data_IF_211955028930
#
_entry.id   IF_211955028930
#
_cell.length_a   1.000
_cell.length_b   1.000
_cell.length_c   1.000
_cell.angle_alpha   90.00
_cell.angle_beta   90.00
_cell.angle_gamma   90.00
#
_symmetry.space_group_name_H-M   'P 1'
#
loop_
_entity.id
_entity.type
_entity.pdbx_description
1 polymer ?
#
# COMPACT_ATOMS: atom_id res chain seq x y z
N UNK A 1 3.31 -19.96 -3.29
CA UNK A 1 3.54 -19.79 -2.62
C UNK A 1 3.02 -19.02 -2.23
N UNK A 2 3.05 -18.29 -2.01
CA UNK A 2 3.46 -17.43 -1.74
C UNK A 2 2.69 -17.24 -0.30
N UNK A 3 2.81 -17.62 -0.25
CA UNK A 3 2.33 -16.94 0.49
C UNK A 3 2.92 -16.21 0.92
N UNK A 4 2.95 -16.03 1.27
CA UNK A 4 3.58 -14.98 1.55
C UNK A 4 2.72 -14.02 1.93
N UNK A 5 1.64 -14.30 1.26
CA UNK A 5 0.90 -13.28 0.83
C UNK A 5 0.29 -13.04 2.05
N UNK A 6 0.93 -13.05 3.01
CA UNK A 6 0.40 -12.61 4.27
C UNK A 6 0.23 -11.76 4.49
N UNK A 7 -0.81 -11.55 4.78
CA UNK A 7 -1.23 -10.80 5.41
C UNK A 7 -1.01 -9.91 5.34
N UNK A 8 -1.71 -9.07 5.29
CA UNK A 8 -1.37 -7.49 6.56
C UNK A 8 -1.04 -7.38 7.04
N UNK A 9 -1.70 -7.90 7.96
CA UNK A 9 -1.40 -7.98 9.04
C UNK A 9 -0.39 -7.82 9.83
N UNK A 10 0.45 -8.65 9.22
CA UNK A 10 1.59 -8.75 8.94
C UNK A 10 1.86 -7.70 8.29
N UNK A 11 2.04 -7.64 7.10
CA UNK A 11 2.79 -6.61 6.88
C UNK A 11 3.04 -5.38 7.51
N UNK A 12 2.51 -4.99 8.86
CA UNK A 12 3.16 -4.22 9.47
C UNK A 12 4.66 -4.37 9.95
N UNK A 13 5.18 -5.42 10.24
CA UNK A 13 6.20 -6.20 10.72
C UNK A 13 7.02 -6.63 9.48
N UNK A 14 6.93 -6.19 8.10
CA UNK A 14 7.89 -6.72 7.50
C UNK A 14 7.52 -5.76 6.01
N UNK A 15 8.90 -5.48 5.04
CA UNK A 15 8.43 -4.74 4.38
C UNK A 15 8.61 -5.51 2.87
N UNK A 16 7.98 -5.46 1.72
CA UNK A 16 7.81 -6.06 0.48
C UNK A 16 9.33 -5.72 -0.10
N UNK A 17 10.06 -6.50 -0.83
CA UNK A 17 10.83 -6.58 -1.70
C UNK A 17 10.39 -6.34 -3.20
N UNK A 18 11.33 -5.53 -3.74
CA UNK A 18 10.99 -4.97 -5.70
C UNK A 18 9.89 -5.94 -5.89
N UNK A 19 10.82 -7.21 -5.97
CA UNK A 19 10.43 -7.95 -6.76
C UNK A 19 9.34 -8.94 -6.82
N UNK A 20 8.48 -8.52 -5.73
CA UNK A 20 7.22 -9.44 -5.02
C UNK A 20 6.40 -8.11 -5.38
N UNK A 21 6.45 -6.64 -5.49
CA UNK A 21 5.99 -5.21 -5.81
C UNK A 21 5.38 -5.93 -7.14
N UNK A 22 6.50 -6.32 -7.89
CA UNK A 22 6.26 -6.11 -9.47
C UNK A 22 5.25 -7.52 -9.67
N UNK A 23 5.30 -8.93 -8.98
CA UNK A 23 4.28 -9.83 -8.97
C UNK A 23 3.15 -9.55 -8.59
N UNK A 24 2.62 -8.51 -7.23
CA UNK A 24 1.79 -8.16 -6.82
C UNK A 24 0.69 -7.29 -7.93
N UNK A 25 1.44 -6.48 -8.46
CA UNK A 25 0.94 -5.58 -9.40
C UNK A 25 0.57 -6.71 -10.86
N UNK A 26 1.19 -7.51 -10.96
CA UNK A 26 1.10 -8.46 -12.76
C UNK A 26 -0.19 -9.18 -11.93
N UNK A 27 -0.89 -9.62 -10.40
CA UNK A 27 -2.04 -10.55 -10.30
C UNK A 27 -2.76 -9.09 -9.76
N UNK A 28 -2.91 -8.14 -10.31
CA UNK A 28 -4.40 -7.41 -9.72
C UNK A 28 -3.65 -6.27 -8.60
N UNK A 29 -2.76 -6.16 -8.21
CA UNK A 29 -2.62 -5.18 -7.42
C UNK A 29 -2.38 -3.77 -7.24
N UNK A 30 -2.83 -3.03 -6.24
CA UNK A 30 -2.87 -1.76 -6.14
C UNK A 30 -2.16 -0.92 -5.58
N UNK A 31 -1.51 0.09 -6.24
CA UNK A 31 -0.17 0.67 -5.45
C UNK A 31 -0.55 1.95 -4.96
N UNK A 32 -0.64 2.14 -3.38
CA UNK A 32 -1.03 3.66 -3.28
C UNK A 32 0.20 4.20 -2.51
N UNK A 33 0.33 5.89 -3.14
CA UNK A 33 1.08 6.49 -1.94
C UNK A 33 0.30 7.21 -1.29
N UNK A 34 1.16 7.39 0.34
CA UNK A 34 0.33 7.95 1.04
C UNK A 34 0.75 9.05 1.34
N UNK A 35 1.44 9.76 0.67
CA UNK A 35 2.43 11.03 0.96
C UNK A 35 1.52 12.34 0.11
N UNK A 36 1.54 13.56 0.61
CA UNK A 36 0.86 14.83 0.39
C UNK A 36 0.98 14.27 -1.32
N UNK A 37 -0.08 15.00 -1.59
CA UNK A 37 -0.67 15.20 -3.22
C UNK A 37 0.91 16.34 -3.54
N UNK A 38 1.37 16.91 -3.37
CA UNK A 38 2.91 18.01 -3.32
C UNK A 38 4.10 16.66 -3.80
N UNK A 39 4.16 16.13 -2.52
CA UNK A 39 5.30 15.67 -2.98
C UNK A 39 4.63 14.19 -4.29
N UNK A 40 3.56 13.85 -4.28
CA UNK A 40 3.30 12.40 -5.17
C UNK A 40 3.68 13.54 -6.75
N UNK A 41 3.28 14.54 -6.87
CA UNK A 41 3.38 15.35 -7.88
C UNK A 41 5.21 15.38 -8.85
N UNK A 42 5.48 15.43 -7.14
CA UNK A 42 7.05 15.42 -7.30
C UNK A 42 7.90 14.62 -7.72
N UNK A 43 7.71 13.32 -7.34
CA UNK A 43 7.72 11.96 -7.87
C UNK A 43 6.87 10.92 -7.11
N UNK A 44 6.89 9.96 -8.09
CA UNK A 44 6.25 8.56 -7.08
C UNK A 44 6.45 7.27 -8.49
N UNK A 45 5.73 6.18 -7.84
CA UNK A 45 5.98 5.18 -8.51
C UNK A 45 5.35 5.09 -9.48
N UNK A 46 5.46 4.64 -10.70
CA UNK A 46 4.74 4.21 -11.64
C UNK A 46 2.70 3.09 -11.40
N UNK A 47 2.22 4.00 -12.01
CA UNK A 47 0.86 3.65 -11.51
C UNK A 47 0.01 3.68 -10.38
N UNK A 48 1.09 4.23 -9.02
CA UNK A 48 0.49 4.62 -7.99
C UNK A 48 -0.87 5.70 -8.17
N UNK A 49 -1.56 5.21 -6.98
CA UNK A 49 -2.63 6.29 -6.98
C UNK A 49 -2.71 7.28 -5.39
N UNK A 50 -2.61 8.12 -5.91
CA UNK A 50 -2.31 9.34 -4.38
C UNK A 50 -3.56 9.21 -3.24
N UNK A 51 -3.38 8.49 -2.41
CA UNK A 51 -4.42 8.62 -1.07
C UNK A 51 -4.30 8.89 -0.03
N UNK A 52 -3.61 10.52 0.20
CA UNK A 52 -2.77 10.37 1.55
C UNK A 52 -3.54 9.92 2.82
N UNK A 53 -2.30 9.61 4.04
CA UNK A 53 -3.10 8.93 4.56
C UNK A 53 -4.21 9.64 5.61
N UNK A 54 -4.41 11.05 5.61
CA UNK A 54 -5.44 11.39 5.80
C UNK A 54 -6.99 11.15 4.96
N UNK A 55 -6.50 10.98 3.66
CA UNK A 55 -8.05 10.82 3.07
C UNK A 55 -8.33 9.29 2.90
N UNK A 56 -7.72 8.34 3.64
CA UNK A 56 -7.58 7.05 3.82
C UNK A 56 -9.10 6.50 4.16
N UNK A 57 -9.20 7.52 5.36
CA UNK A 57 -10.44 7.16 5.81
C UNK A 57 -11.79 7.27 5.03
N UNK A 58 -12.08 8.36 4.31
CA UNK A 58 -13.11 8.41 3.21
C UNK A 58 -12.87 8.17 1.67
N UNK A 59 -11.47 8.22 1.46
CA UNK A 59 -11.38 7.65 -0.16
C UNK A 59 -11.17 5.85 -0.37
N UNK A 60 -11.25 5.31 0.45
CA UNK A 60 -10.24 3.86 0.26
C UNK A 60 -11.64 3.39 -0.67
N UNK A 61 -12.59 3.67 -0.78
CA UNK A 61 -13.66 3.09 -1.49
C UNK A 61 -13.19 3.04 -2.96
N UNK A 62 -11.78 3.85 -2.93
CA UNK A 62 -11.33 3.91 -4.70
C UNK A 62 -10.54 2.71 -4.88
N UNK A 63 -10.56 2.04 -3.58
CA UNK A 63 -9.74 0.72 -3.47
C UNK A 63 -10.53 -0.86 -4.14
N UNK A 64 -10.14 -1.68 -4.78
CA UNK A 64 -10.88 -2.90 -4.85
C UNK A 64 -10.22 -3.72 -3.39
N UNK A 65 -11.08 -3.98 -2.18
CA UNK A 65 -11.01 -4.71 -1.04
C UNK A 65 -10.82 -6.22 -1.32
N UNK A 66 -10.71 -6.67 -2.57
CA UNK A 66 -10.53 -8.12 -2.98
C UNK A 66 -9.29 -8.10 -3.83
N UNK A 67 -8.78 -7.09 -4.63
CA UNK A 67 -7.40 -6.83 -4.82
C UNK A 67 -6.40 -6.65 -3.64
N UNK A 68 -4.95 -7.16 -3.72
CA UNK A 68 -4.17 -7.07 -3.18
C UNK A 68 -3.90 -5.75 -3.10
N UNK A 69 -3.57 -4.50 -2.29
CA UNK A 69 -3.12 -3.45 -2.19
C UNK A 69 -1.46 -2.96 -1.86
N UNK A 70 -0.70 -2.62 -2.16
CA UNK A 70 0.82 -2.14 -1.64
C UNK A 70 0.85 -0.56 -1.02
N UNK A 71 0.80 -0.06 0.17
CA UNK A 71 0.77 0.92 -0.10
C UNK A 71 2.21 1.58 0.69
N UNK A 72 2.68 2.93 0.31
CA UNK A 72 3.83 3.39 0.29
C UNK A 72 3.99 4.49 1.11
N UNK A 73 4.97 5.40 1.50
CA UNK A 73 5.10 7.06 1.86
C UNK A 73 6.07 7.12 2.32
N UNK A 74 6.11 7.92 3.32
CA UNK A 74 7.42 8.93 3.53
C UNK A 74 8.44 7.83 4.62
N UNK A 75 7.46 7.45 5.36
CA UNK A 75 8.26 6.19 6.14
C UNK A 75 7.52 5.16 6.28
N UNK A 76 8.28 3.95 6.81
CA UNK A 76 7.48 2.95 7.05
C UNK A 76 6.70 2.74 8.51
N UNK A 77 6.66 3.62 9.14
CA UNK A 77 6.29 3.70 10.14
C UNK A 77 4.48 4.35 9.76
N UNK A 78 4.58 5.17 9.04
CA UNK A 78 3.05 5.56 8.34
C UNK A 78 2.79 4.74 7.81
N UNK A 79 3.57 3.92 6.47
CA UNK A 79 3.20 2.77 5.51
C UNK A 79 2.81 2.01 6.59
N UNK A 80 2.69 1.28 7.57
CA UNK A 80 1.99 0.16 7.99
C UNK A 80 0.83 0.40 8.88
N UNK A 81 0.97 2.12 9.67
CA UNK A 81 -0.49 2.00 9.93
C UNK A 81 -1.55 2.95 9.03
N UNK A 82 -1.02 3.01 7.91
CA UNK A 82 -2.04 3.09 6.86
C UNK A 82 -2.56 1.37 6.70
N UNK A 83 -1.59 0.97 6.70
CA UNK A 83 -2.18 -0.35 6.14
C UNK A 83 -3.06 -0.88 7.12
N UNK A 84 -2.94 -0.83 8.47
CA UNK A 84 -3.68 -0.92 9.72
C UNK A 84 -5.07 -0.61 9.55
N UNK A 85 -5.05 0.41 9.00
CA UNK A 85 -6.34 1.29 8.62
C UNK A 85 -7.06 0.91 7.85
N UNK A 86 -6.71 0.21 6.13
CA UNK A 86 -6.99 0.09 5.95
C UNK A 86 -7.67 -1.84 5.64
N UNK A 87 -6.53 -2.37 6.84
CA UNK A 87 -7.14 -3.72 7.48
C UNK A 87 -8.52 -3.85 7.85
N UNK A 88 -8.32 -2.61 8.80
CA UNK A 88 -9.76 -2.56 9.73
C UNK A 88 -11.39 -1.79 8.81
N UNK A 89 -11.42 -1.41 7.40
CA UNK A 89 -12.01 -1.33 6.75
C UNK A 89 -12.48 -2.46 5.37
N UNK A 90 -11.56 -3.72 6.12
CA UNK A 90 -12.07 -4.59 5.25
C UNK A 90 -11.21 -5.23 3.91
N UNK A 91 -10.03 -4.46 4.15
CA UNK A 91 -8.97 -5.09 3.51
C UNK A 91 -8.21 -6.08 3.76
N UNK A 92 -8.24 -7.49 2.87
CA UNK A 92 -7.66 -8.41 3.87
C UNK A 92 -6.42 -9.06 3.11
N UNK A 93 -5.79 -7.95 2.10
CA UNK A 93 -4.44 -8.18 0.97
C UNK A 93 -3.80 -7.26 1.41
N UNK A 94 -3.15 -6.95 2.64
CA UNK A 94 -2.37 -5.07 2.14
C UNK A 94 -0.98 -5.48 2.38
N UNK A 95 -0.37 -4.74 1.60
CA UNK A 95 1.44 -4.76 1.92
C UNK A 95 1.95 -3.34 2.43
N UNK A 96 2.85 -3.14 2.84
CA UNK A 96 3.51 -1.57 2.48
C UNK A 96 5.49 -1.83 2.14
N UNK A 97 5.89 -0.68 1.69
CA UNK A 97 7.19 -0.63 1.37
C UNK A 97 7.53 0.11 2.39
N UNK A 98 8.67 -0.22 2.64
CA UNK A 98 9.84 -0.08 3.63
C UNK A 98 10.17 1.55 2.71
N UNK A 99 10.31 2.03 1.94
CA UNK A 99 10.24 3.50 1.43
C UNK A 99 10.30 3.00 -0.05
N UNK A 100 9.99 4.51 -0.71
CA UNK A 100 9.86 4.69 -1.97
C UNK A 100 10.85 4.12 -2.50
N UNK A 101 12.29 4.46 -2.57
CA UNK A 101 13.32 4.32 -3.36
C UNK A 101 13.75 2.67 -3.16
#
# INVERSE_FOLDING_TARGET
MSLAIQTICRAASGSLAPAHVKELLASGGQLVDIRSPADFRRDRLPGALNLPVDALHYEHHQLNSRRPVIVYGASEVRSARAARLLAGKGFSNIYHLASKR
#
